data_IF_389221580478
#
_entry.id   IF_389221580478
#
_cell.length_a   1.000
_cell.length_b   1.000
_cell.length_c   1.000
_cell.angle_alpha   90.00
_cell.angle_beta   90.00
_cell.angle_gamma   90.00
#
_symmetry.space_group_name_H-M   'P 1'
#
loop_
_entity.id
_entity.type
_entity.pdbx_description
1 polymer ?
#
# COMPACT_ATOMS: atom_id res chain seq x y z
N UNK A 1 0.58 -17.13 -1.99
CA UNK A 1 1.78 -16.64 -2.77
C UNK A 1 3.29 -17.08 -2.18
N UNK A 2 3.60 -17.74 -3.35
CA UNK A 2 5.19 -18.42 -3.53
C UNK A 2 5.96 -17.73 -4.02
N UNK A 3 7.12 -17.55 -3.83
CA UNK A 3 8.24 -16.55 -4.39
C UNK A 3 8.37 -15.28 -4.04
N UNK A 4 7.89 -14.44 -3.14
CA UNK A 4 8.19 -12.95 -3.02
C UNK A 4 7.56 -12.45 -3.93
N UNK A 5 6.74 -12.41 -5.02
CA UNK A 5 6.55 -11.74 -5.65
C UNK A 5 5.64 -10.44 -5.38
N UNK A 6 4.54 -10.84 -4.66
CA UNK A 6 3.55 -10.11 -4.26
C UNK A 6 3.91 -8.82 -3.04
N UNK A 7 4.79 -9.40 -2.10
CA UNK A 7 6.10 -8.41 -1.59
C UNK A 7 7.04 -7.46 -2.53
N UNK A 8 7.60 -7.88 -3.34
CA UNK A 8 8.10 -6.93 -4.39
C UNK A 8 7.41 -6.01 -5.39
N UNK A 9 6.30 -6.80 -5.57
CA UNK A 9 4.79 -5.86 -6.40
C UNK A 9 4.46 -4.57 -5.62
N UNK A 10 4.39 -4.78 -4.19
CA UNK A 10 3.63 -4.15 -3.16
C UNK A 10 4.95 -2.78 -2.91
N UNK A 11 6.38 -3.60 -2.48
CA UNK A 11 7.36 -2.35 -2.41
C UNK A 11 7.27 -1.48 -4.18
N UNK A 12 7.21 -2.02 -5.18
CA UNK A 12 7.31 -1.16 -5.98
C UNK A 12 6.32 -0.32 -6.33
N UNK A 13 4.97 -0.49 -5.70
CA UNK A 13 3.62 0.60 -5.82
C UNK A 13 4.56 1.75 -4.42
N UNK A 14 4.84 1.49 -3.33
CA UNK A 14 5.20 1.99 -2.16
C UNK A 14 6.43 2.98 -2.83
N UNK A 15 7.35 2.63 -3.73
CA UNK A 15 8.04 3.53 -3.99
C UNK A 15 7.52 4.28 -4.99
N UNK A 16 6.78 4.11 -5.70
CA UNK A 16 6.13 4.78 -6.79
C UNK A 16 4.92 6.27 -5.94
N UNK A 17 4.55 5.75 -5.22
CA UNK A 17 3.62 6.55 -4.00
C UNK A 17 4.62 7.72 -3.27
N UNK A 18 5.85 7.32 -2.98
CA UNK A 18 6.78 8.08 -2.40
C UNK A 18 7.38 9.10 -3.36
N UNK A 19 7.68 8.32 -4.07
CA UNK A 19 7.85 9.11 -5.34
C UNK A 19 7.03 10.60 -6.10
N UNK A 20 5.88 10.01 -6.07
CA UNK A 20 4.82 11.24 -6.40
C UNK A 20 4.44 12.00 -5.31
N UNK A 21 4.37 11.61 -4.09
CA UNK A 21 4.52 12.54 -2.71
C UNK A 21 5.49 13.55 -3.21
N UNK A 22 6.76 13.16 -2.99
CA UNK A 22 7.86 14.46 -3.01
C UNK A 22 7.92 15.04 -4.04
N UNK A 23 6.95 15.13 -5.03
CA UNK A 23 7.33 15.94 -5.97
C UNK A 23 5.86 17.13 -6.04
N UNK A 24 5.04 16.81 -4.86
CA UNK A 24 3.75 17.61 -4.86
C UNK A 24 4.48 18.89 -3.88
N UNK A 25 3.59 19.83 -4.30
CA UNK A 25 3.58 21.08 -3.75
C UNK A 25 2.32 20.91 -3.26
N UNK A 26 2.15 21.21 -2.05
CA UNK A 26 1.21 21.79 -1.01
C UNK A 26 0.68 22.84 -0.89
N UNK A 27 -0.77 23.32 -1.06
CA UNK A 27 -1.27 24.66 -0.81
C UNK A 27 -0.60 25.03 0.56
N UNK A 28 -0.49 24.71 1.55
CA UNK A 28 -0.04 24.73 2.81
C UNK A 28 -1.48 25.45 4.17
N UNK A 29 -2.66 24.84 3.40
CA UNK A 29 -3.73 24.94 3.91
C UNK A 29 -3.99 24.29 4.94
N UNK A 30 -3.48 22.86 4.96
CA UNK A 30 -3.65 21.88 6.22
C UNK A 30 -4.96 20.65 5.87
N UNK A 31 -5.28 21.03 4.42
CA UNK A 31 -6.54 20.16 4.30
C UNK A 31 -6.26 19.05 3.36
N UNK A 32 -4.74 19.05 2.93
CA UNK A 32 -4.67 17.79 1.96
C UNK A 32 -4.14 16.47 2.76
N UNK A 33 -4.62 15.29 2.14
CA UNK A 33 -5.63 14.06 2.49
C UNK A 33 -5.50 13.15 1.77
N UNK A 34 -4.52 11.90 2.25
CA UNK A 34 -4.63 10.09 0.93
C UNK A 34 -5.98 10.11 1.80
N UNK A 35 -6.48 8.86 1.30
CA UNK A 35 -6.77 7.52 1.37
C UNK A 35 -6.91 6.72 0.48
N UNK A 36 -6.69 5.58 2.07
CA UNK A 36 -6.16 4.34 1.42
C UNK A 36 -7.59 3.75 2.20
N UNK A 37 -7.48 2.44 1.53
CA UNK A 37 -8.31 1.43 1.73
C UNK A 37 -7.29 0.31 3.09
N UNK A 38 -8.60 -0.23 4.01
CA UNK A 38 -7.58 -1.38 5.27
C UNK A 38 -7.11 -2.35 5.12
N UNK A 39 -8.45 -3.24 4.48
CA UNK A 39 -8.10 -4.53 4.03
C UNK A 39 -7.12 -4.81 3.05
N UNK A 40 -6.17 -5.75 3.07
CA UNK A 40 -4.82 -5.89 1.95
C UNK A 40 -4.66 -4.82 0.67
N UNK A 41 -4.87 -3.57 1.84
CA UNK A 41 -3.80 -2.39 1.15
C UNK A 41 -3.30 -2.15 2.69
N UNK A 42 -3.65 -1.47 3.45
CA UNK A 42 -2.82 -1.41 5.14
C UNK A 42 -2.16 -2.46 5.60
N UNK A 43 -3.48 -3.52 5.79
CA UNK A 43 -3.42 -4.56 6.62
C UNK A 43 -3.55 -5.79 6.07
N UNK A 44 -2.49 -6.90 5.76
CA UNK A 44 -2.48 -8.26 5.03
C UNK A 44 -3.74 -8.94 6.10
N UNK A 45 -4.45 -9.54 5.37
CA UNK A 45 -4.92 -10.27 5.44
C UNK A 45 -5.13 -11.68 5.18
N UNK A 46 -3.40 -11.90 4.45
CA UNK A 46 -2.72 -13.42 3.87
C UNK A 46 -2.54 -14.44 4.90
N UNK A 47 -2.55 -14.22 6.11
CA UNK A 47 -2.41 -15.18 7.26
C UNK A 47 -3.89 -15.73 7.96
N UNK A 48 -4.72 -14.92 7.72
CA UNK A 48 -6.14 -15.63 8.08
C UNK A 48 -6.41 -16.18 6.67
N UNK A 49 -6.39 -15.94 5.47
CA UNK A 49 -6.72 -17.38 4.08
C UNK A 49 -5.66 -18.10 4.49
N UNK A 50 -4.30 -18.14 4.45
CA UNK A 50 -3.21 -19.35 4.41
C UNK A 50 -4.05 -20.15 5.36
N UNK A 51 -5.16 -20.24 6.76
CA UNK A 51 -5.37 -20.71 7.57
C UNK A 51 -6.28 -21.50 7.04
N UNK A 52 -7.82 -20.77 6.50
CA UNK A 52 -8.67 -21.34 5.97
C UNK A 52 -8.84 -21.95 4.31
N UNK A 53 -8.26 -23.30 4.54
CA UNK A 53 -8.58 -23.54 3.23
C UNK A 53 -10.07 -23.40 2.52
N UNK A 54 -9.76 -22.84 1.91
CA UNK A 54 -11.09 -22.89 0.69
C UNK A 54 -10.68 -23.48 -0.89
#
# INVERSE_FOLDING_TARGET
>A
MTGGQYERDTELVVDEILSYVDGIVLPGDGMDAWVLDVDDTCISNVAYYKGKRY
#
